data_IF_469785461067
#
_entry.id   IF_469785461067
#
_cell.length_a   1.000
_cell.length_b   1.000
_cell.length_c   1.000
_cell.angle_alpha   90.00
_cell.angle_beta   90.00
_cell.angle_gamma   90.00
#
_symmetry.space_group_name_H-M   'P 1'
#
loop_
_entity.id
_entity.type
_entity.pdbx_description
1 polymer ?
#
# COMPACT_ATOMS: atom_id res chain seq x y z
N UNK A 1 -27.01 4.63 -65.19
CA UNK A 1 -27.27 4.83 -63.88
C UNK A 1 -27.85 3.72 -63.43
N UNK A 2 -27.00 2.64 -63.13
CA UNK A 2 -26.96 1.41 -62.25
C UNK A 2 -27.36 1.48 -60.44
N UNK A 3 -28.82 0.79 -60.24
CA UNK A 3 -29.27 1.32 -59.07
C UNK A 3 -28.57 0.33 -58.28
N UNK A 4 -28.71 0.89 -57.25
CA UNK A 4 -27.50 0.53 -55.99
C UNK A 4 -29.21 0.33 -54.88
N UNK A 5 -29.01 -1.16 -55.14
CA UNK A 5 -29.55 -1.87 -54.50
C UNK A 5 -29.41 -1.60 -52.57
N UNK A 6 -29.78 -1.27 -52.31
CA UNK A 6 -29.88 -1.20 -50.70
C UNK A 6 -30.12 -2.35 -50.07
N UNK A 7 -29.82 -3.05 -49.40
CA UNK A 7 -30.02 -4.65 -48.78
C UNK A 7 -31.33 -3.94 -47.41
N UNK A 8 -32.40 -4.38 -47.14
CA UNK A 8 -33.40 -4.24 -46.57
C UNK A 8 -32.61 -4.62 -44.57
N UNK A 9 -33.37 -4.58 -43.81
CA UNK A 9 -32.88 -4.41 -42.43
C UNK A 9 -32.57 -5.78 -41.89
N UNK A 10 -33.39 -6.84 -43.13
CA UNK A 10 -33.20 -8.05 -42.72
C UNK A 10 -32.02 -8.64 -43.22
N UNK A 11 -30.83 -8.48 -43.13
CA UNK A 11 -29.52 -8.96 -43.61
C UNK A 11 -28.26 -8.36 -42.67
N UNK A 12 -28.51 -7.54 -41.49
CA UNK A 12 -27.88 -6.92 -40.53
C UNK A 12 -27.50 -8.13 -39.77
N UNK A 13 -26.04 -8.42 -39.82
CA UNK A 13 -25.10 -9.40 -38.78
C UNK A 13 -24.34 -8.68 -38.10
N UNK A 14 -24.29 -9.92 -36.78
CA UNK A 14 -24.00 -9.44 -35.37
C UNK A 14 -22.40 -10.04 -35.25
N UNK A 15 -21.11 -9.89 -35.41
CA UNK A 15 -20.05 -10.80 -34.86
C UNK A 15 -19.99 -11.02 -33.60
N UNK A 16 -19.66 -12.02 -33.01
CA UNK A 16 -19.73 -12.48 -31.34
C UNK A 16 -18.78 -13.41 -31.35
N UNK A 17 -18.19 -13.45 -30.05
CA UNK A 17 -16.87 -14.55 -29.60
C UNK A 17 -17.58 -14.96 -28.85
N UNK A 18 -18.21 -16.62 -28.55
CA UNK A 18 -18.42 -17.20 -27.81
C UNK A 18 -17.34 -18.03 -26.99
N UNK A 19 -16.82 -17.59 -25.48
CA UNK A 19 -16.37 -18.46 -24.45
C UNK A 19 -17.05 -19.44 -24.39
N UNK A 20 -16.66 -20.61 -24.47
CA UNK A 20 -17.46 -21.98 -23.47
C UNK A 20 -16.46 -22.71 -23.19
N UNK A 21 -16.77 -23.74 -22.68
CA UNK A 21 -15.85 -25.48 -22.42
C UNK A 21 -15.29 -26.29 -23.69
N UNK A 22 -15.65 -25.82 -25.16
CA UNK A 22 -15.18 -26.28 -25.57
C UNK A 22 -14.17 -25.23 -26.88
N UNK A 23 -13.53 -23.92 -25.96
CA UNK A 23 -12.64 -22.86 -25.91
C UNK A 23 -13.61 -21.81 -26.84
N UNK A 24 -12.69 -20.98 -27.67
CA UNK A 24 -13.48 -19.84 -27.85
C UNK A 24 -13.78 -19.86 -29.36
N UNK A 25 -14.54 -19.20 -29.32
CA UNK A 25 -15.72 -19.53 -31.34
C UNK A 25 -16.16 -18.47 -31.81
N UNK A 26 -15.64 -17.37 -32.62
CA UNK A 26 -16.41 -16.38 -33.65
C UNK A 26 -17.25 -16.81 -34.16
N UNK A 27 -18.31 -16.21 -34.46
CA UNK A 27 -19.62 -16.81 -34.76
C UNK A 27 -19.97 -15.36 -35.42
N UNK A 28 -20.51 -15.05 -37.05
CA UNK A 28 -21.48 -14.12 -37.73
C UNK A 28 -22.85 -14.50 -37.46
N UNK A 29 -23.45 -14.04 -36.65
CA UNK A 29 -25.14 -14.16 -36.55
C UNK A 29 -25.92 -13.25 -37.36
N UNK A 30 -26.81 -13.63 -37.64
CA UNK A 30 -28.20 -11.97 -37.84
C UNK A 30 -28.19 -11.63 -36.85
N UNK A 31 -28.99 -10.29 -36.94
CA UNK A 31 -29.14 -9.76 -35.99
C UNK A 31 -30.47 -10.06 -34.98
N UNK A 32 -31.47 -10.39 -35.86
CA UNK A 32 -32.70 -11.18 -35.31
C UNK A 32 -32.62 -12.57 -34.84
N UNK A 33 -31.35 -13.42 -34.80
CA UNK A 33 -30.81 -14.38 -34.22
C UNK A 33 -31.22 -14.39 -32.92
N UNK A 34 -31.78 -15.52 -31.85
CA UNK A 34 -31.66 -15.32 -30.67
C UNK A 34 -30.89 -16.30 -29.78
N UNK A 35 -31.00 -15.94 -28.87
CA UNK A 35 -29.94 -16.76 -27.21
C UNK A 35 -29.37 -18.41 -27.70
N UNK A 36 -31.29 -18.96 -28.22
CA UNK A 36 -30.50 -20.15 -28.23
C UNK A 36 -30.26 -20.49 -29.51
N UNK A 37 -30.55 -19.79 -30.79
CA UNK A 37 -30.16 -20.22 -32.32
C UNK A 37 -28.67 -19.93 -32.03
N UNK A 38 -28.02 -18.75 -31.48
CA UNK A 38 -26.90 -19.16 -31.52
C UNK A 38 -25.67 -19.92 -30.57
N UNK A 39 -26.77 -20.40 -29.56
CA UNK A 39 -25.97 -20.95 -28.55
C UNK A 39 -25.88 -22.99 -29.20
N UNK A 40 -27.08 -23.16 -29.77
CA UNK A 40 -27.41 -24.23 -31.09
C UNK A 40 -25.96 -24.04 -31.88
N UNK A 41 -25.98 -23.29 -32.76
CA UNK A 41 -24.74 -22.76 -33.76
C UNK A 41 -23.42 -23.17 -33.02
N UNK A 42 -22.94 -22.36 -32.20
CA UNK A 42 -21.83 -23.22 -30.93
C UNK A 42 -21.66 -24.09 -30.68
N UNK A 43 -22.83 -24.66 -30.31
CA UNK A 43 -23.06 -26.45 -29.92
C UNK A 43 -22.33 -27.48 -31.21
N UNK A 44 -23.52 -26.97 -32.47
CA UNK A 44 -23.09 -27.51 -33.54
C UNK A 44 -21.47 -27.84 -34.17
N UNK A 45 -20.94 -26.31 -33.95
CA UNK A 45 -19.50 -26.00 -34.69
C UNK A 45 -18.50 -26.76 -33.67
N UNK A 46 -18.65 -26.12 -32.35
CA UNK A 46 -18.07 -27.08 -31.41
C UNK A 46 -18.09 -28.85 -30.94
N UNK A 47 -18.88 -29.51 -32.47
CA UNK A 47 -18.69 -30.78 -32.36
C UNK A 47 -18.16 -31.09 -33.86
N UNK A 48 -18.36 -30.31 -34.40
CA UNK A 48 -17.79 -30.46 -35.60
C UNK A 48 -15.86 -30.02 -35.83
N UNK A 49 -15.69 -28.82 -35.01
CA UNK A 49 -14.09 -28.71 -34.90
C UNK A 49 -13.15 -29.96 -33.86
N UNK A 50 -13.60 -30.63 -33.36
CA UNK A 50 -12.82 -31.53 -32.35
C UNK A 50 -12.13 -30.97 -31.52
N UNK A 51 -12.40 -29.37 -31.08
CA UNK A 51 -11.23 -28.93 -30.23
C UNK A 51 -11.59 -29.20 -28.89
N UNK A 52 -11.10 -30.06 -28.20
CA UNK A 52 -10.52 -29.79 -26.84
C UNK A 52 -11.08 -30.24 -26.00
N UNK A 53 -11.29 -31.05 -25.09
CA UNK A 53 -11.61 -31.57 -23.69
C UNK A 53 -12.61 -31.41 -23.13
N UNK A 54 -13.77 -30.93 -23.52
CA UNK A 54 -14.97 -30.80 -23.28
C UNK A 54 -16.23 -31.03 -24.05
N UNK A 55 -16.96 -32.00 -24.38
CA UNK A 55 -18.27 -32.60 -24.83
C UNK A 55 -19.02 -31.79 -24.41
N UNK A 56 -19.63 -30.70 -25.04
CA UNK A 56 -21.04 -30.09 -24.49
C UNK A 56 -22.33 -31.00 -24.63
N UNK A 57 -22.69 -31.59 -23.61
CA UNK A 57 -23.74 -32.54 -23.77
C UNK A 57 -24.88 -31.82 -24.16
N UNK A 58 -25.16 -30.57 -24.39
CA UNK A 58 -26.60 -30.24 -24.32
C UNK A 58 -26.49 -28.68 -24.95
N UNK A 59 -27.73 -27.79 -26.06
CA UNK A 59 -27.61 -26.79 -26.14
C UNK A 59 -27.04 -25.73 -24.69
N UNK A 60 -26.11 -25.23 -24.78
CA UNK A 60 -25.39 -23.86 -23.98
C UNK A 60 -26.41 -22.41 -23.43
N UNK A 61 -26.37 -22.81 -22.13
CA UNK A 61 -27.13 -21.34 -22.10
C UNK A 61 -26.31 -19.72 -22.22
N UNK A 62 -26.67 -18.89 -23.28
CA UNK A 62 -25.62 -17.81 -23.44
C UNK A 62 -25.71 -16.68 -22.54
N UNK A 63 -24.59 -16.08 -21.72
CA UNK A 63 -24.44 -15.38 -20.39
C UNK A 63 -23.37 -14.04 -21.11
N UNK A 64 -23.96 -12.63 -21.02
CA UNK A 64 -22.93 -11.92 -21.30
C UNK A 64 -21.80 -12.34 -20.25
N UNK A 65 -20.54 -11.46 -20.84
CA UNK A 65 -19.30 -11.58 -20.17
C UNK A 65 -19.94 -10.96 -18.79
N UNK A 66 -20.30 -10.30 -17.91
CA UNK A 66 -20.60 -10.04 -16.52
C UNK A 66 -21.76 -10.84 -15.93
N UNK A 67 -21.97 -11.74 -16.83
CA UNK A 67 -22.69 -13.07 -16.02
C UNK A 67 -24.12 -12.69 -16.54
N UNK A 68 -24.83 -11.66 -16.91
CA UNK A 68 -26.13 -11.47 -16.79
C UNK A 68 -26.45 -12.75 -17.79
N UNK A 69 -28.16 -13.43 -18.23
CA UNK A 69 -28.14 -14.32 -18.88
C UNK A 69 -29.30 -13.44 -20.00
N UNK A 70 -29.14 -14.16 -21.31
CA UNK A 70 -29.52 -13.22 -22.22
C UNK A 70 -31.07 -14.33 -22.36
N UNK A 71 -32.06 -13.81 -22.78
CA UNK A 71 -33.73 -14.04 -23.00
C UNK A 71 -33.64 -15.01 -24.39
N UNK A 72 -33.89 -16.41 -24.03
CA UNK A 72 -33.68 -17.11 -25.18
C UNK A 72 -34.73 -16.66 -26.34
N UNK A 73 -35.75 -15.33 -25.56
CA UNK A 73 -36.89 -15.53 -26.73
C UNK A 73 -36.64 -14.16 -27.38
N UNK A 74 -35.64 -13.06 -26.79
CA UNK A 74 -35.50 -12.15 -26.94
C UNK A 74 -34.17 -11.91 -28.42
N UNK A 75 -34.46 -11.23 -29.85
CA UNK A 75 -33.23 -11.63 -30.51
C UNK A 75 -31.97 -10.63 -29.85
N UNK A 76 -30.82 -11.18 -30.43
CA UNK A 76 -29.26 -10.58 -29.75
C UNK A 76 -29.36 -8.91 -29.89
N UNK A 77 -29.93 -8.22 -30.90
CA UNK A 77 -29.96 -6.56 -30.83
C UNK A 77 -30.72 -6.13 -29.63
N UNK A 78 -31.87 -6.18 -29.60
CA UNK A 78 -32.84 -6.02 -28.71
C UNK A 78 -32.60 -6.42 -27.52
N UNK A 79 -31.40 -7.41 -27.05
CA UNK A 79 -31.03 -7.74 -25.54
C UNK A 79 -30.03 -6.76 -25.65
N UNK A 80 -29.13 -6.45 -26.40
CA UNK A 80 -28.53 -5.14 -26.48
C UNK A 80 -26.92 -5.29 -26.63
N UNK A 81 -27.26 -6.36 -27.44
CA UNK A 81 -25.60 -7.07 -27.56
C UNK A 81 -25.33 -6.38 -29.07
N UNK A 82 -23.96 -6.17 -28.70
CA UNK A 82 -23.49 -5.37 -29.97
C UNK A 82 -22.09 -6.33 -31.02
N UNK A 83 -22.09 -5.87 -31.69
CA UNK A 83 -20.89 -6.52 -33.04
C UNK A 83 -19.35 -6.40 -31.87
N UNK A 84 -18.62 -7.81 -31.98
CA UNK A 84 -17.29 -7.55 -30.74
C UNK A 84 -17.55 -8.18 -29.32
N UNK A 85 -18.89 -8.06 -29.17
CA UNK A 85 -19.76 -8.67 -27.70
C UNK A 85 -18.89 -10.00 -27.63
N UNK A 86 -18.58 -10.39 -26.68
CA UNK A 86 -17.84 -11.60 -25.57
C UNK A 86 -19.26 -12.47 -24.98
N UNK A 87 -19.46 -13.83 -25.69
CA UNK A 87 -21.02 -14.20 -24.56
C UNK A 87 -20.06 -14.97 -24.36
N UNK A 88 -20.91 -15.78 -22.71
CA UNK A 88 -20.29 -16.99 -22.69
C UNK A 88 -21.48 -18.06 -22.56
N UNK A 89 -20.56 -19.30 -23.11
CA UNK A 89 -21.14 -20.68 -23.22
C UNK A 89 -21.81 -21.21 -21.33
N UNK A 90 -22.23 -21.32 -20.85
CA UNK A 90 -22.41 -22.35 -19.65
C UNK A 90 -23.24 -23.50 -20.17
N UNK A 91 -22.19 -24.22 -19.96
CA UNK A 91 -22.92 -26.24 -19.07
C UNK A 91 -23.84 -26.03 -17.77
N UNK A 92 -25.33 -25.79 -17.91
CA UNK A 92 -25.84 -26.44 -16.67
C UNK A 92 -27.13 -25.89 -16.34
N UNK A 93 -28.21 -26.42 -16.12
CA UNK A 93 -29.37 -25.52 -15.44
C UNK A 93 -29.12 -25.07 -14.37
N UNK A 94 -29.17 -24.05 -14.21
CA UNK A 94 -28.49 -23.64 -12.66
C UNK A 94 -30.33 -23.44 -12.24
N UNK A 95 -30.78 -24.85 -11.34
CA UNK A 95 -31.26 -24.70 -10.40
C UNK A 95 -30.89 -23.48 -9.04
N UNK A 96 -32.24 -22.75 -8.62
CA UNK A 96 -31.76 -21.76 -7.08
C UNK A 96 -31.76 -22.86 -6.38
N UNK A 97 -30.18 -23.58 -6.39
CA UNK A 97 -30.46 -24.13 -4.81
C UNK A 97 -31.05 -23.44 -3.48
N UNK A 98 -32.30 -23.28 -2.99
CA UNK A 98 -32.46 -22.46 -2.23
C UNK A 98 -31.56 -22.44 -1.10
N UNK A 99 -30.99 -21.81 -1.32
CA UNK A 99 -30.08 -21.23 0.26
C UNK A 99 -30.87 -20.28 0.97
N UNK A 100 -31.02 -21.37 2.44
CA UNK A 100 -31.72 -20.54 3.24
C UNK A 100 -31.23 -19.57 3.70
N UNK A 101 -31.85 -18.69 4.33
CA UNK A 101 -30.96 -17.41 4.71
C UNK A 101 -30.18 -16.95 5.48
N UNK A 102 -30.02 -18.39 6.15
CA UNK A 102 -28.86 -18.72 6.87
C UNK A 102 -27.55 -19.51 6.73
N UNK A 103 -27.84 -19.91 5.64
CA UNK A 103 -27.01 -20.50 4.25
C UNK A 103 -26.13 -19.26 4.06
N UNK A 104 -26.99 -18.32 3.83
CA UNK A 104 -26.41 -17.06 2.64
C UNK A 104 -25.62 -16.00 3.27
N UNK A 105 -26.17 -16.06 5.47
CA UNK A 105 -25.43 -15.24 5.83
C UNK A 105 -24.36 -15.98 6.29
N UNK A 106 -24.24 -17.26 5.98
CA UNK A 106 -22.83 -17.87 6.62
C UNK A 106 -21.93 -17.91 5.46
N UNK A 107 -22.27 -17.92 3.85
CA UNK A 107 -21.63 -17.58 3.00
C UNK A 107 -21.41 -16.45 2.11
N UNK A 108 -22.64 -15.37 2.84
CA UNK A 108 -22.11 -13.45 2.45
C UNK A 108 -20.82 -13.47 2.44
N UNK A 109 -20.17 -12.84 1.43
CA UNK A 109 -18.84 -12.45 1.33
C UNK A 109 -18.71 -11.04 2.44
N UNK A 110 -18.39 -11.82 3.13
CA UNK A 110 -17.67 -10.43 4.43
C UNK A 110 -16.72 -9.67 3.81
N UNK A 111 -17.36 -8.52 3.57
CA UNK A 111 -15.90 -7.23 3.04
C UNK A 111 -14.64 -7.57 3.73
N UNK A 112 -13.53 -7.95 3.37
CA UNK A 112 -12.13 -8.04 3.64
C UNK A 112 -12.05 -6.41 4.28
N UNK A 113 -12.68 -5.64 3.72
CA UNK A 113 -12.49 -4.02 4.24
C UNK A 113 -13.04 -3.75 5.79
N UNK A 114 -14.32 -4.41 5.67
CA UNK A 114 -14.82 -3.60 7.35
C UNK A 114 -13.98 -4.82 8.54
N UNK A 115 -13.37 -5.93 8.48
CA UNK A 115 -12.88 -6.73 9.08
C UNK A 115 -11.47 -5.57 9.26
N UNK A 116 -10.77 -5.41 8.17
CA UNK A 116 -9.42 -4.04 8.42
C UNK A 116 -9.74 -2.93 8.78
N UNK A 117 -11.03 -2.12 8.99
CA UNK A 117 -11.41 -1.26 9.68
C UNK A 117 -11.47 -1.10 10.91
N UNK A 118 -12.15 -2.61 11.63
CA UNK A 118 -12.60 -2.72 12.66
C UNK A 118 -10.85 -3.19 13.13
N UNK A 119 -9.86 -3.79 12.90
CA UNK A 119 -8.70 -4.21 12.95
C UNK A 119 -7.92 -2.78 13.32
N UNK A 120 -8.04 -1.29 12.22
CA UNK A 120 -7.65 -0.57 12.47
C UNK A 120 -7.66 0.56 13.93
N UNK A 121 -9.11 0.62 14.03
CA UNK A 121 -9.84 0.86 14.87
C UNK A 121 -9.41 0.40 16.18
N UNK A 122 -9.22 -1.10 16.28
CA UNK A 122 -9.00 -1.57 17.50
C UNK A 122 -7.70 -1.22 18.00
N UNK A 123 -6.16 -0.74 16.89
CA UNK A 123 -5.41 -0.56 17.05
C UNK A 123 -5.10 0.84 17.27
N UNK A 124 -6.09 1.48 17.26
CA UNK A 124 -6.00 3.02 17.76
C UNK A 124 -6.77 3.29 19.15
N UNK A 125 -7.49 2.32 19.39
CA UNK A 125 -8.30 2.44 20.67
C UNK A 125 -6.90 1.33 21.93
N UNK A 126 -6.38 0.94 21.01
CA UNK A 126 -5.16 0.28 22.13
C UNK A 126 -4.14 1.70 22.27
N UNK A 127 -3.64 2.16 21.54
CA UNK A 127 -2.98 3.24 21.84
C UNK A 127 -3.24 3.77 22.65
N UNK A 128 -4.12 4.63 21.94
CA UNK A 128 -4.76 5.60 23.30
C UNK A 128 -5.67 4.91 24.48
N UNK A 129 -5.47 3.42 24.97
CA UNK A 129 -6.03 3.20 26.32
C UNK A 129 -4.49 3.25 26.49
N UNK A 130 -3.16 2.91 26.16
CA UNK A 130 -2.16 2.84 26.84
C UNK A 130 -1.74 4.31 27.04
N UNK A 131 -1.59 5.18 26.71
CA UNK A 131 -1.71 6.65 26.76
C UNK A 131 -2.44 7.13 27.79
N UNK A 132 -3.91 7.12 28.35
CA UNK A 132 -4.45 7.12 29.51
C UNK A 132 -3.85 6.14 30.36
N UNK A 133 -3.51 4.90 30.14
CA UNK A 133 -3.15 4.01 31.91
C UNK A 133 -1.67 4.45 32.03
N UNK A 134 -0.99 4.92 31.22
CA UNK A 134 0.29 5.86 31.91
C UNK A 134 0.22 7.21 32.29
N UNK A 135 -0.89 7.90 32.02
CA UNK A 135 -1.04 9.13 32.34
C UNK A 135 -1.63 9.37 33.91
N UNK A 136 -2.78 8.03 33.96
CA UNK A 136 -3.85 7.89 35.06
C UNK A 136 -2.78 8.03 36.26
N UNK A 137 -1.81 7.16 36.30
CA UNK A 137 -0.75 7.21 38.07
C UNK A 137 -1.29 6.56 39.12
N UNK A 138 -2.27 5.40 38.37
CA UNK A 138 -3.26 4.47 39.13
C UNK A 138 -2.37 3.01 38.72
N UNK A 139 -1.62 2.52 39.60
CA UNK A 139 -0.92 1.34 39.19
C UNK A 139 -1.92 -0.14 38.42
N UNK A 140 -3.35 -0.31 39.62
CA UNK A 140 -3.76 -1.05 39.27
C UNK A 140 -4.70 -0.95 37.94
N UNK A 141 -4.81 0.53 37.81
CA UNK A 141 -5.51 0.38 35.64
C UNK A 141 -4.85 0.26 35.21
N UNK A 142 -2.98 0.73 35.37
CA UNK A 142 -2.05 0.64 34.48
C UNK A 142 -1.80 -1.12 34.14
N UNK A 143 -1.73 -2.42 35.41
CA UNK A 143 -1.89 -3.54 35.40
C UNK A 143 -2.68 -4.03 34.75
N UNK A 144 -4.01 -3.62 34.93
CA UNK A 144 -5.05 -4.27 33.83
C UNK A 144 -4.54 -3.82 32.75
N UNK A 145 -4.83 -2.81 32.71
CA UNK A 145 -4.76 -2.22 31.00
C UNK A 145 -3.50 -3.29 30.16
N UNK A 146 -2.51 -2.99 30.90
CA UNK A 146 -1.09 -3.49 30.14
C UNK A 146 -1.54 -5.49 30.21
N UNK A 147 -2.29 -5.90 30.72
CA UNK A 147 -2.97 -7.76 30.97
C UNK A 147 -3.38 -7.58 29.57
N UNK A 148 -4.20 -6.42 29.83
CA UNK A 148 -5.68 -6.90 28.45
C UNK A 148 -4.70 -6.60 27.48
N UNK A 149 -3.87 -5.50 26.50
CA UNK A 149 -3.18 -5.54 26.06
C UNK A 149 -2.46 -6.33 25.59
N UNK A 150 -1.68 -7.08 26.26
CA UNK A 150 -0.63 -8.59 26.11
C UNK A 150 -1.84 -9.16 25.60
N UNK A 151 -3.24 -9.75 26.31
CA UNK A 151 -4.05 -10.83 26.25
C UNK A 151 -4.37 -10.55 24.45
N UNK A 152 -4.67 -9.61 24.06
CA UNK A 152 -5.11 -8.62 22.94
C UNK A 152 -3.87 -9.42 22.23
N UNK A 153 -2.64 -9.06 22.28
CA UNK A 153 -1.51 -9.07 21.50
C UNK A 153 -1.38 -10.71 20.82
N UNK A 154 -1.16 -11.52 21.82
CA UNK A 154 -1.37 -12.83 21.97
C UNK A 154 -2.48 -13.76 21.04
N UNK A 155 -3.70 -13.01 21.70
CA UNK A 155 -4.95 -13.86 20.88
C UNK A 155 -4.95 -12.99 19.77
N UNK A 156 -4.40 -12.24 19.14
CA UNK A 156 -4.14 -11.61 17.79
C UNK A 156 -3.00 -12.64 16.69
N UNK A 157 -1.82 -13.02 17.49
CA UNK A 157 -1.21 -13.68 17.08
C UNK A 157 -1.64 -14.99 16.65
N UNK A 158 -2.85 -15.66 16.83
CA UNK A 158 -2.87 -17.03 16.81
C UNK A 158 -3.94 -17.21 16.03
N UNK A 159 -3.04 -18.58 14.94
CA UNK A 159 -3.56 -18.96 13.82
C UNK A 159 -4.92 -19.68 13.43
N UNK A 160 -5.95 -18.86 14.31
CA UNK A 160 -7.29 -19.26 14.54
C UNK A 160 -8.39 -18.52 13.90
N UNK A 161 -9.22 -18.66 13.02
CA UNK A 161 -10.64 -18.13 12.41
C UNK A 161 -9.82 -17.61 11.15
N UNK A 162 -11.62 -17.15 10.51
CA UNK A 162 -11.05 -16.10 9.07
C UNK A 162 -10.67 -15.21 8.91
N UNK A 163 -10.68 -14.28 9.97
CA UNK A 163 -10.08 -13.28 10.29
C UNK A 163 -8.75 -12.72 10.65
N UNK A 164 -8.16 -14.11 10.39
CA UNK A 164 -6.53 -14.14 11.17
C UNK A 164 -5.69 -13.17 10.91
N UNK A 165 -5.41 -12.66 9.05
CA UNK A 165 -4.90 -11.95 8.43
C UNK A 165 -5.05 -10.32 9.31
N UNK A 166 -6.37 -9.83 9.45
CA UNK A 166 -6.24 -8.82 10.05
C UNK A 166 -6.59 -8.41 11.56
N UNK A 167 -6.41 -9.60 12.15
CA UNK A 167 -6.09 -9.83 13.52
C UNK A 167 -4.12 -9.93 13.89
N UNK A 168 -3.73 -10.98 13.29
CA UNK A 168 -2.00 -10.70 12.98
C UNK A 168 -1.22 -9.21 12.59
N UNK A 169 -2.36 -8.95 11.54
CA UNK A 169 -2.04 -6.97 11.11
C UNK A 169 -1.93 -6.45 12.19
N UNK A 170 -2.71 -6.21 13.40
CA UNK A 170 -3.47 -5.10 14.39
C UNK A 170 -2.42 -5.75 15.95
N UNK A 171 -2.09 -7.03 16.04
CA UNK A 171 -1.37 -7.78 17.13
C UNK A 171 -0.09 -7.02 17.61
N UNK A 172 0.68 -6.57 16.81
CA UNK A 172 2.07 -5.66 16.86
C UNK A 172 1.51 -4.35 17.68
N UNK A 173 0.74 -3.80 17.21
CA UNK A 173 -0.07 -2.48 17.33
C UNK A 173 -0.17 -2.45 19.10
N UNK A 174 -1.19 -3.72 19.52
CA UNK A 174 -1.18 -3.75 20.90
C UNK A 174 -0.04 -4.47 21.57
N UNK A 175 1.01 -5.30 21.34
CA UNK A 175 2.27 -5.34 21.83
C UNK A 175 2.77 -4.20 21.98
N UNK A 176 3.27 -3.36 21.51
CA UNK A 176 3.93 -1.82 21.32
C UNK A 176 2.86 -1.39 22.07
N UNK A 177 1.91 -1.03 22.64
CA UNK A 177 0.64 -0.29 23.48
C UNK A 177 0.96 -0.66 24.73
N UNK A 178 1.02 -2.06 24.87
CA UNK A 178 1.18 -2.49 26.04
C UNK A 178 2.35 -2.12 26.35
N UNK A 179 4.09 -2.90 25.74
CA UNK A 179 5.12 -2.26 26.04
C UNK A 179 5.12 -0.38 26.86
N UNK A 180 4.49 0.52 25.99
CA UNK A 180 4.17 1.95 26.55
C UNK A 180 3.76 1.63 27.79
N UNK A 181 2.78 1.30 27.82
CA UNK A 181 1.80 1.48 29.15
C UNK A 181 2.66 0.72 30.34
N UNK A 182 3.51 -0.06 29.92
CA UNK A 182 3.86 -0.69 31.17
C UNK A 182 5.48 0.03 31.45
N UNK A 183 5.90 0.60 30.69
CA UNK A 183 7.75 1.47 31.00
C UNK A 183 6.54 2.58 31.20
N UNK A 184 6.27 3.47 30.84
CA UNK A 184 5.49 4.87 30.97
C UNK A 184 5.42 5.49 31.78
N UNK A 185 6.50 6.20 32.35
CA UNK A 185 6.26 6.69 33.90
C UNK A 185 6.63 8.01 33.61
N UNK A 186 5.82 9.20 34.11
CA UNK A 186 5.38 10.66 33.88
C UNK A 186 6.77 11.44 34.86
N UNK A 187 7.14 12.40 34.34
CA UNK A 187 8.59 13.26 34.73
C UNK A 187 9.63 12.02 34.77
N UNK A 188 9.37 10.84 33.74
CA UNK A 188 10.95 10.57 33.12
C UNK A 188 11.48 10.61 31.71
N UNK A 189 12.75 11.32 31.86
CA UNK A 189 13.22 11.51 30.41
C UNK A 189 13.92 10.46 29.54
N UNK A 190 13.00 9.00 29.91
CA UNK A 190 13.27 8.05 28.90
C UNK A 190 12.34 7.69 27.58
N UNK A 191 11.54 8.41 27.40
CA UNK A 191 10.85 8.30 25.94
C UNK A 191 11.13 8.21 25.13
N UNK A 192 12.39 7.85 24.86
CA UNK A 192 13.33 7.26 23.33
C UNK A 192 13.37 5.76 23.43
N UNK A 193 13.95 5.79 24.92
CA UNK A 193 13.99 4.01 25.50
C UNK A 193 12.67 3.28 25.19
N UNK A 194 11.62 3.84 26.19
CA UNK A 194 10.50 3.32 26.11
C UNK A 194 9.54 3.34 24.80
N UNK A 195 9.42 4.29 23.56
CA UNK A 195 9.29 4.15 22.05
C UNK A 195 10.32 2.78 21.62
N UNK A 196 11.56 2.58 21.72
CA UNK A 196 12.54 1.75 21.71
C UNK A 196 11.71 0.21 21.94
N UNK A 197 11.34 -0.07 23.00
CA UNK A 197 11.08 -1.21 23.53
C UNK A 197 9.45 -1.49 23.14
N UNK A 198 8.72 -0.37 22.74
CA UNK A 198 7.60 -0.27 22.38
C UNK A 198 7.80 -1.21 20.55
N UNK A 199 8.54 -0.71 19.97
CA UNK A 199 8.91 -0.76 18.50
C UNK A 199 9.48 -2.43 18.54
N UNK A 200 10.65 -3.31 19.63
CA UNK A 200 10.77 -4.45 19.70
C UNK A 200 9.55 -4.74 20.09
N UNK A 201 8.75 -4.80 21.07
CA UNK A 201 7.48 -5.35 21.35
C UNK A 201 6.76 -5.75 19.94
N UNK A 202 6.77 -4.58 18.97
CA UNK A 202 5.96 -4.79 18.12
C UNK A 202 6.42 -5.58 16.79
N UNK A 203 7.81 -5.68 16.94
CA UNK A 203 8.63 -6.23 15.89
C UNK A 203 8.40 -8.02 16.04
N UNK A 204 8.82 -8.41 17.46
CA UNK A 204 9.02 -9.74 18.30
C UNK A 204 7.49 -10.07 17.60
N UNK A 205 6.43 -9.52 17.97
CA UNK A 205 4.69 -9.99 18.66
C UNK A 205 4.39 -10.34 16.92
N UNK A 206 5.00 -9.20 15.62
CA UNK A 206 5.12 -9.82 14.15
C UNK A 206 5.54 -10.94 13.69
N UNK A 207 7.03 -11.31 14.03
CA UNK A 207 8.14 -12.05 14.18
C UNK A 207 6.96 -13.32 14.73
N UNK A 208 6.62 -13.14 15.65
CA UNK A 208 5.41 -14.62 16.24
C UNK A 208 4.32 -15.20 15.62
N UNK A 209 3.30 -14.04 14.77
CA UNK A 209 2.50 -13.77 14.12
C UNK A 209 2.55 -14.53 12.16
N UNK A 210 4.18 -14.08 12.01
CA UNK A 210 4.75 -14.54 10.71
C UNK A 210 5.34 -15.87 10.61
N UNK A 211 5.84 -16.50 12.13
CA UNK A 211 6.62 -17.91 11.92
C UNK A 211 5.18 -19.19 12.50
N UNK A 212 3.74 -18.24 12.88
CA UNK A 212 2.69 -19.17 12.68
C UNK A 212 1.87 -19.06 11.52
N UNK A 213 2.19 -18.23 10.98
CA UNK A 213 0.89 -17.84 9.63
C UNK A 213 1.57 -19.04 8.54
N UNK A 214 0.27 -20.31 8.09
CA UNK A 214 0.99 -20.51 6.82
C UNK A 214 1.43 -20.03 5.34
N UNK A 215 1.00 -18.82 5.55
CA UNK A 215 1.49 -18.12 3.82
C UNK A 215 1.96 -17.09 4.29
N UNK A 216 2.78 -16.17 3.81
CA UNK A 216 3.40 -14.91 3.79
C UNK A 216 2.58 -14.01 3.96
N UNK A 217 2.66 -13.08 5.05
CA UNK A 217 2.28 -12.16 5.95
C UNK A 217 3.59 -11.05 5.23
N UNK A 218 2.56 -10.41 4.17
CA UNK A 218 3.67 -8.57 3.85
C UNK A 218 3.88 -7.51 4.97
N UNK A 219 2.39 -7.40 5.58
CA UNK A 219 2.25 -6.89 6.68
C UNK A 219 3.10 -6.47 7.78
N UNK A 220 3.54 -8.26 8.15
CA UNK A 220 4.56 -8.99 9.31
C UNK A 220 5.70 -7.97 8.87
N UNK A 221 6.47 -8.22 7.43
CA UNK A 221 7.21 -7.90 7.23
C UNK A 221 7.66 -6.22 7.32
N UNK A 222 6.73 -5.35 7.13
CA UNK A 222 6.79 -4.16 7.72
C UNK A 222 6.98 -3.52 9.13
N UNK A 223 5.96 -4.75 9.87
CA UNK A 223 5.93 -4.16 11.37
C UNK A 223 7.45 -4.46 11.85
N UNK A 224 8.34 -5.88 11.22
CA UNK A 224 9.28 -6.03 11.97
C UNK A 224 10.47 -5.25 11.29
N UNK A 225 10.60 -4.45 10.37
CA UNK A 225 11.49 -3.55 9.50
C UNK A 225 11.36 -2.33 10.33
N UNK A 226 9.98 -1.88 10.73
CA UNK A 226 10.18 -0.53 11.21
C UNK A 226 10.00 -0.70 12.83
N UNK A 227 9.39 -1.28 13.59
CA UNK A 227 10.09 -1.44 14.63
C UNK A 227 11.35 -1.85 14.87
N UNK A 228 12.20 -2.65 14.24
CA UNK A 228 13.51 -3.02 14.63
C UNK A 228 14.36 -1.09 14.26
N UNK A 229 13.75 -0.48 13.16
CA UNK A 229 14.53 0.64 13.19
C UNK A 229 14.26 1.58 14.30
N UNK A 230 13.11 1.91 14.47
CA UNK A 230 12.70 2.65 16.19
C UNK A 230 13.50 2.25 16.67
N UNK A 231 13.59 0.72 17.52
CA UNK A 231 14.15 -0.06 18.36
C UNK A 231 15.57 0.40 18.55
N UNK A 232 16.26 0.36 17.14
CA UNK A 232 17.82 0.98 16.96
C UNK A 232 17.93 1.88 17.01
N UNK A 233 17.35 3.02 16.70
CA UNK A 233 17.00 4.43 16.81
C UNK A 233 17.47 4.95 18.15
N UNK A 234 15.99 4.51 19.18
CA UNK A 234 15.87 4.82 20.17
C UNK A 234 16.96 4.05 21.30
N UNK A 235 17.21 2.87 20.75
CA UNK A 235 17.88 1.95 21.72
C UNK A 235 19.29 2.24 21.89
N UNK A 236 19.58 2.79 20.86
CA UNK A 236 21.34 2.85 20.59
C UNK A 236 21.44 4.46 20.87
N UNK A 237 20.75 5.42 20.69
CA UNK A 237 20.72 6.73 21.75
C UNK A 237 20.84 6.70 23.31
N UNK A 238 20.31 5.66 23.88
CA UNK A 238 19.92 5.43 25.40
C UNK A 238 21.46 4.65 26.02
N UNK A 239 21.93 3.83 24.97
CA UNK A 239 22.81 3.63 25.41
C UNK A 239 24.29 3.95 25.69
N UNK A 240 23.91 4.73 24.49
CA UNK A 240 25.20 5.70 24.53
C UNK A 240 25.11 7.27 25.26
N UNK A 241 24.29 7.34 26.27
CA UNK A 241 23.86 8.43 27.24
C UNK A 241 23.69 9.86 26.08
N UNK A 242 23.31 9.52 24.72
CA UNK A 242 22.99 10.70 23.80
C UNK A 242 21.96 11.36 23.90
N UNK A 243 21.37 12.82 23.87
CA UNK A 243 20.06 13.06 24.25
C UNK A 243 19.04 12.78 23.25
N UNK A 244 18.09 12.57 23.53
CA UNK A 244 16.86 12.23 22.98
C UNK A 244 16.35 12.69 21.86
N UNK A 245 16.69 14.12 21.66
CA UNK A 245 16.58 14.93 19.79
C UNK A 245 17.76 14.16 18.86
N UNK A 246 18.72 13.20 19.26
CA UNK A 246 19.27 12.72 18.17
C UNK A 246 18.58 11.91 18.06
N UNK A 247 17.78 11.03 19.02
CA UNK A 247 16.70 9.87 18.16
C UNK A 247 15.74 10.26 17.37
N UNK A 248 15.19 10.99 17.87
CA UNK A 248 14.17 12.08 16.55
C UNK A 248 14.67 12.15 15.61
N UNK A 249 15.93 12.90 15.61
CA UNK A 249 16.53 13.53 14.29
C UNK A 249 16.32 12.79 13.29
N UNK A 250 17.21 11.05 13.53
CA UNK A 250 17.51 9.71 13.09
C UNK A 250 16.21 9.73 12.46
N UNK A 251 14.77 9.51 13.30
CA UNK A 251 13.63 8.96 13.05
C UNK A 251 12.70 9.74 11.82
N UNK A 252 13.04 10.84 11.89
CA UNK A 252 12.61 11.86 11.09
C UNK A 252 13.00 12.28 9.68
N UNK A 253 14.58 11.73 9.83
CA UNK A 253 15.99 11.68 8.69
C UNK A 253 15.09 10.48 7.67
N UNK A 254 15.23 9.33 8.32
CA UNK A 254 15.22 7.88 7.89
C UNK A 254 13.81 7.57 7.49
N UNK A 255 12.90 8.39 8.21
CA UNK A 255 11.44 7.93 7.53
C UNK A 255 11.66 9.28 6.12
N UNK A 256 11.58 10.05 6.15
CA UNK A 256 12.14 10.76 5.06
C UNK A 256 12.66 9.90 3.86
N UNK A 257 13.82 9.51 4.03
CA UNK A 257 14.86 9.12 3.34
C UNK A 257 14.23 7.12 2.91
N UNK A 258 13.48 7.07 3.57
CA UNK A 258 12.42 5.67 3.63
C UNK A 258 11.38 5.21 2.48
N UNK A 259 11.02 7.25 2.26
CA UNK A 259 10.00 6.79 1.12
C UNK A 259 10.88 7.11 -0.28
N UNK A 260 11.58 7.32 -0.39
CA UNK A 260 12.25 6.71 -1.76
C UNK A 260 12.86 5.45 -1.80
N UNK A 261 13.35 4.40 -1.04
CA UNK A 261 13.58 3.61 -1.25
C UNK A 261 12.65 2.07 -0.63
N UNK A 262 11.58 2.52 -0.21
CA UNK A 262 10.71 1.75 -0.08
C UNK A 262 9.84 0.76 -1.36
N UNK A 263 9.51 1.34 -2.37
CA UNK A 263 9.64 0.78 -3.63
C UNK A 263 10.39 0.05 -4.60
N UNK A 264 11.63 0.65 -4.43
CA UNK A 264 13.30 -0.58 -4.48
C UNK A 264 13.02 -1.89 -3.82
N UNK A 265 12.86 -1.27 -2.52
CA UNK A 265 12.77 -2.73 -1.80
C UNK A 265 11.38 -3.83 -1.67
N UNK A 266 10.06 -3.32 -2.31
CA UNK A 266 9.62 -3.76 -2.42
C UNK A 266 9.14 -4.41 -3.67
N UNK A 267 9.73 -4.37 -4.52
CA UNK A 267 9.70 -5.10 -5.74
C UNK A 267 10.94 -5.53 -6.08
N UNK A 268 11.56 -6.68 -5.73
CA UNK A 268 12.21 -7.54 -5.89
C UNK A 268 11.72 -8.49 -7.50
N UNK A 269 12.17 -8.21 -8.28
CA UNK A 269 12.31 -9.15 -9.63
C UNK A 269 13.41 -9.73 -9.90
N UNK A 270 13.41 -10.99 -10.27
CA UNK A 270 14.40 -12.01 -9.84
C UNK A 270 15.21 -11.95 -11.41
N UNK A 271 16.73 -11.37 -11.47
CA UNK A 271 17.14 -11.19 -12.70
C UNK A 271 17.06 -12.18 -13.73
N UNK A 272 16.35 -13.25 -13.85
CA UNK A 272 16.21 -14.17 -14.46
C UNK A 272 15.16 -14.35 -15.27
N UNK A 273 14.04 -13.19 -14.15
CA UNK A 273 12.57 -12.86 -15.25
C UNK A 273 12.65 -12.04 -15.96
N UNK A 274 13.66 -11.14 -15.51
CA UNK A 274 13.79 -9.47 -16.80
C UNK A 274 14.80 -9.61 -17.75
N UNK A 275 16.18 -10.77 -17.75
CA UNK A 275 17.11 -10.94 -18.92
C UNK A 275 17.00 -12.92 -18.81
N UNK A 276 17.36 -12.97 -20.55
CA UNK A 276 17.41 -13.94 -20.64
C UNK A 276 19.16 -14.31 -20.21
N UNK A 277 19.37 -14.48 -19.22
CA UNK A 277 21.00 -14.45 -18.75
C UNK A 277 21.96 -15.35 -20.12
N UNK A 278 21.16 -16.63 -20.40
CA UNK A 278 22.12 -16.94 -21.42
C UNK A 278 22.07 -16.79 -22.63
N UNK A 279 21.29 -15.46 -23.02
CA UNK A 279 21.80 -14.75 -24.23
C UNK A 279 22.74 -13.46 -23.56
N UNK A 280 22.58 -13.57 -22.54
CA UNK A 280 23.60 -12.68 -22.08
C UNK A 280 25.20 -12.80 -21.96
N UNK A 281 25.12 -14.17 -21.64
CA UNK A 281 26.42 -14.62 -21.32
C UNK A 281 26.89 -15.33 -22.90
N UNK A 282 26.68 -14.67 -24.32
CA UNK A 282 27.40 -15.48 -25.28
C UNK A 282 27.85 -14.39 -26.19
N UNK A 283 28.89 -13.63 -26.04
CA UNK A 283 29.50 -12.66 -26.52
C UNK A 283 29.55 -12.43 -28.22
N UNK A 284 29.57 -13.54 -28.58
CA UNK A 284 29.45 -13.65 -30.45
C UNK A 284 28.00 -13.79 -30.82
N UNK A 285 26.91 -13.44 -30.89
CA UNK A 285 25.72 -13.13 -31.03
C UNK A 285 25.92 -13.48 -32.59
N UNK A 286 25.73 -14.76 -33.29
CA UNK A 286 25.31 -15.08 -34.55
C UNK A 286 23.49 -15.06 -34.54
N UNK A 287 23.56 -13.91 -35.85
CA UNK A 287 22.33 -14.10 -36.52
C UNK A 287 21.37 -15.44 -36.84
N UNK A 288 22.13 -16.69 -37.19
CA UNK A 288 22.20 -17.78 -36.95
C UNK A 288 21.41 -18.73 -35.91
N UNK A 289 21.97 -18.26 -34.46
CA UNK A 289 21.06 -18.99 -33.26
C UNK A 289 19.85 -19.15 -33.68
N UNK A 290 19.57 -20.72 -33.87
CA UNK A 290 18.12 -21.25 -34.03
C UNK A 290 17.54 -21.03 -32.73
N UNK A 291 16.12 -20.16 -32.86
CA UNK A 291 15.60 -20.70 -31.66
C UNK A 291 15.87 -22.19 -30.69
N UNK A 292 16.21 -21.92 -29.54
CA UNK A 292 15.88 -23.31 -28.37
C UNK A 292 14.83 -23.88 -28.72
N UNK A 293 14.18 -24.74 -29.72
CA UNK A 293 13.17 -25.63 -29.95
C UNK A 293 12.53 -26.51 -28.66
N UNK A 294 12.93 -26.11 -27.54
CA UNK A 294 12.34 -26.78 -26.14
C UNK A 294 11.59 -26.19 -25.34
N UNK A 295 10.74 -26.32 -25.11
CA UNK A 295 9.91 -26.12 -23.53
C UNK A 295 10.61 -25.33 -22.37
N UNK A 296 12.17 -25.66 -22.35
CA UNK A 296 12.63 -25.41 -21.25
C UNK A 296 13.69 -23.62 -21.82
N UNK A 297 13.73 -23.34 -22.80
CA UNK A 297 14.10 -22.23 -23.14
C UNK A 297 13.26 -20.58 -23.15
N UNK A 298 12.20 -21.05 -22.32
CA UNK A 298 11.34 -19.51 -22.64
C UNK A 298 10.98 -19.63 -20.96
N UNK A 299 11.42 -18.94 -20.35
CA UNK A 299 11.20 -17.94 -19.10
C UNK A 299 9.54 -17.08 -19.45
N UNK A 300 8.67 -18.08 -19.51
CA UNK A 300 7.41 -16.68 -19.49
C UNK A 300 7.27 -16.88 -18.55
N UNK A 301 7.30 -15.97 -17.70
CA UNK A 301 6.73 -15.18 -16.52
C UNK A 301 4.98 -15.20 -16.56
N UNK A 302 4.80 -16.08 -15.58
CA UNK A 302 3.22 -16.97 -15.81
C UNK A 302 2.41 -15.20 -15.31
N UNK A 303 1.26 -14.98 -16.30
CA UNK A 303 0.65 -13.61 -15.66
C UNK A 303 0.18 -13.89 -13.78
N UNK A 304 -0.06 -14.91 -13.46
CA UNK A 304 -0.54 -15.45 -11.68
C UNK A 304 0.71 -15.19 -10.97
N UNK A 305 2.05 -14.83 -11.72
CA UNK A 305 3.40 -14.82 -10.75
C UNK A 305 3.34 -13.45 -10.53
N UNK A 306 3.36 -12.65 -11.77
CA UNK A 306 3.09 -11.54 -11.83
C UNK A 306 2.84 -10.65 -10.50
N UNK A 307 0.92 -11.25 -11.14
CA UNK A 307 0.14 -10.54 -10.70
C UNK A 307 0.12 -10.47 -8.72
N UNK A 308 0.37 -11.87 -8.51
CA UNK A 308 0.96 -11.94 -7.12
C UNK A 308 2.23 -11.20 -6.18
N UNK A 309 3.09 -10.67 -7.38
CA UNK A 309 4.15 -9.97 -7.17
C UNK A 309 3.34 -8.16 -6.84
N UNK A 310 3.28 -8.26 -7.81
CA UNK A 310 2.10 -6.39 -7.94
C UNK A 310 1.74 -6.73 -6.46
N UNK A 311 0.78 -7.49 -6.23
CA UNK A 311 -0.12 -7.40 -4.99
C UNK A 311 0.70 -7.71 -3.60
N UNK A 312 1.76 -8.11 -3.69
CA UNK A 312 2.64 -8.08 -2.72
C UNK A 312 3.30 -6.90 -2.57
N UNK A 313 4.11 -6.36 -3.48
CA UNK A 313 4.46 -5.40 -3.16
C UNK A 313 3.84 -3.65 -3.16
N UNK A 314 2.46 -4.01 -3.60
CA UNK A 314 1.15 -3.23 -3.11
C UNK A 314 1.28 -2.77 -1.33
N UNK A 315 1.09 -3.89 -1.00
CA UNK A 315 1.00 -4.18 0.87
C UNK A 315 1.87 -3.48 1.09
N UNK A 316 3.08 -4.28 0.38
CA UNK A 316 4.57 -3.53 1.31
C UNK A 316 4.34 -2.37 1.18
N UNK A 317 4.72 -1.72 0.18
CA UNK A 317 4.85 -0.02 -0.38
C UNK A 317 3.84 0.58 0.42
N UNK A 318 2.21 -0.06 0.98
CA UNK A 318 0.85 0.60 1.25
C UNK A 318 1.81 0.62 3.26
N UNK A 319 1.71 -0.26 3.67
CA UNK A 319 2.29 -0.50 4.92
C UNK A 319 3.59 0.04 5.20
N UNK A 320 4.37 0.64 4.57
CA UNK A 320 5.47 1.52 4.94
C UNK A 320 5.28 2.88 4.84
N UNK A 321 4.34 2.89 3.96
CA UNK A 321 4.06 4.94 3.80
C UNK A 321 3.27 4.82 5.09
N UNK A 322 2.42 3.80 5.88
CA UNK A 322 1.71 4.19 7.27
C UNK A 322 2.83 4.44 8.41
N UNK A 323 3.74 3.60 8.14
CA UNK A 323 5.25 3.48 8.78
C UNK A 323 5.68 4.30 9.14
N UNK A 324 5.88 5.51 8.19
CA UNK A 324 6.49 6.76 7.49
C UNK A 324 5.78 7.42 8.17
N UNK A 325 4.46 7.36 7.94
CA UNK A 325 3.74 8.51 9.05
C UNK A 325 3.34 8.57 9.79
N UNK A 326 3.28 7.09 10.79
CA UNK A 326 3.27 7.27 12.27
C UNK A 326 4.73 7.90 12.70
N UNK A 327 5.62 7.14 12.33
CA UNK A 327 7.55 7.79 12.64
C UNK A 327 6.84 9.36 12.42
N UNK A 328 6.70 10.03 11.35
CA UNK A 328 7.00 11.75 11.11
C UNK A 328 6.01 12.17 12.01
N UNK A 329 4.79 11.72 12.34
CA UNK A 329 3.90 12.36 13.08
C UNK A 329 4.47 12.47 14.48
N UNK A 330 5.04 11.30 15.10
CA UNK A 330 5.43 11.15 16.14
C UNK A 330 6.40 12.09 16.62
N UNK A 331 7.51 11.49 15.84
CA UNK A 331 8.90 12.18 15.93
C UNK A 331 8.89 13.64 15.80
N UNK A 332 8.12 14.32 14.64
CA UNK A 332 8.43 15.38 14.60
C UNK A 332 8.39 16.77 15.42
N UNK A 333 7.10 16.55 16.45
CA UNK A 333 6.96 17.12 17.47
C UNK A 333 8.09 16.78 18.67
N UNK A 334 8.26 16.08 19.08
CA UNK A 334 9.15 15.41 20.19
C UNK A 334 10.39 15.96 19.75
N UNK A 335 10.73 15.96 18.36
CA UNK A 335 11.85 16.77 17.84
C UNK A 335 12.00 17.71 18.36
N UNK A 336 10.98 18.80 17.79
CA UNK A 336 11.14 20.38 17.79
C UNK A 336 10.67 20.91 19.17
N UNK A 337 10.21 19.97 20.44
CA UNK A 337 10.28 20.21 21.87
C UNK A 337 11.41 20.11 22.74
N UNK A 338 12.02 19.07 22.10
CA UNK A 338 13.32 18.92 22.41
C UNK A 338 14.85 19.51 22.10
N UNK A 339 14.66 20.33 21.05
CA UNK A 339 15.86 21.28 20.73
C UNK A 339 15.37 22.68 21.85
N UNK A 340 16.28 22.51 22.83
CA UNK A 340 16.44 23.99 23.72
C UNK A 340 17.43 24.71 23.49
N UNK A 341 18.26 24.38 22.89
CA UNK A 341 19.62 25.19 22.28
C UNK A 341 19.28 25.71 21.20
N UNK A 342 19.46 27.40 20.93
CA UNK A 342 19.06 28.00 19.59
C UNK A 342 19.62 27.04 18.37
N UNK A 343 20.73 27.07 18.05
CA UNK A 343 21.38 26.21 17.00
C UNK A 343 20.69 25.14 16.73
N UNK A 344 20.31 24.16 17.46
CA UNK A 344 19.84 22.91 17.44
C UNK A 344 18.26 23.41 17.14
N UNK A 345 17.29 24.51 17.35
CA UNK A 345 16.22 24.79 17.06
C UNK A 345 15.89 25.07 15.77
N UNK A 346 17.16 25.89 15.11
CA UNK A 346 17.20 26.71 13.79
C UNK A 346 16.99 25.11 12.92
N UNK A 347 18.08 23.64 13.52
CA UNK A 347 17.95 22.54 12.85
C UNK A 347 17.39 21.32 12.74
N UNK A 348 16.30 21.48 14.03
CA UNK A 348 15.24 21.04 14.17
C UNK A 348 13.67 21.43 13.25
N UNK A 349 13.41 22.69 13.09
CA UNK A 349 12.89 23.51 12.78
C UNK A 349 12.86 23.10 10.85
N UNK A 350 14.42 23.68 10.68
CA UNK A 350 15.00 23.42 9.03
C UNK A 350 14.63 21.55 8.98
N UNK A 351 15.14 20.69 9.59
CA UNK A 351 14.56 19.46 9.10
C UNK A 351 13.50 19.06 9.01
N UNK A 352 12.71 19.40 10.34
CA UNK A 352 11.31 18.86 9.68
C UNK A 352 10.41 20.23 8.72
N UNK A 353 10.74 21.23 8.18
CA UNK A 353 10.72 21.80 7.05
C UNK A 353 10.94 21.18 5.76
N UNK A 354 11.74 20.45 5.87
CA UNK A 354 12.95 19.69 4.48
C UNK A 354 11.88 18.52 4.00
N UNK A 355 12.02 17.83 5.48
CA UNK A 355 11.69 16.15 5.16
C UNK A 355 9.77 16.15 4.93
N UNK A 356 9.24 17.25 5.92
CA UNK A 356 7.70 17.44 5.37
C UNK A 356 7.41 17.70 4.26
N UNK A 357 7.66 18.92 3.67
CA UNK A 357 8.03 18.89 2.15
C UNK A 357 8.68 17.92 1.23
N UNK A 358 9.81 17.14 1.42
CA UNK A 358 10.47 15.78 0.46
C UNK A 358 9.13 14.94 0.50
N UNK A 359 8.36 14.61 1.81
CA UNK A 359 7.34 13.80 1.58
C UNK A 359 5.50 13.91 1.02
N UNK A 360 6.13 15.08 1.22
CA UNK A 360 4.65 15.94 -0.07
C UNK A 360 4.83 15.67 -1.10
N UNK A 361 6.08 15.95 -2.28
CA UNK A 361 6.88 15.78 -3.22
C UNK A 361 6.91 14.51 -3.66
N UNK A 362 7.82 13.58 -2.41
CA UNK A 362 7.64 11.90 -3.16
C UNK A 362 6.39 11.51 -3.19
N UNK A 363 5.30 11.63 -2.58
CA UNK A 363 3.93 11.29 -2.44
C UNK A 363 3.76 11.06 -4.37
N UNK A 364 3.88 11.78 -5.31
CA UNK A 364 3.69 12.35 -6.29
C UNK A 364 4.43 10.95 -7.12
N UNK A 365 5.03 10.13 -6.80
CA UNK A 365 5.68 9.16 -8.06
C UNK A 365 5.22 7.70 -7.42
N UNK A 366 4.49 7.95 -6.10
CA UNK A 366 3.61 6.85 -5.87
C UNK A 366 1.96 6.85 -6.75
N UNK A 367 2.05 5.59 -7.74
CA UNK A 367 1.15 5.47 -8.14
C UNK A 367 -0.41 5.39 -7.22
N UNK A 368 -0.07 4.10 -5.86
CA UNK A 368 -0.99 3.74 -5.23
C UNK A 368 -1.53 4.84 -4.51
N UNK A 369 -3.12 5.21 -4.51
CA UNK A 369 -3.63 5.81 -4.29
C UNK A 369 -3.88 6.31 -2.23
N UNK A 370 -3.45 4.80 -1.29
CA UNK A 370 -3.84 4.75 -0.52
C UNK A 370 -2.06 5.43 0.06
N UNK A 371 -0.92 4.38 -0.35
CA UNK A 371 0.45 5.04 -0.25
C UNK A 371 0.45 6.44 -0.63
N UNK A 372 0.25 7.09 -1.62
CA UNK A 372 0.27 8.59 -1.48
C UNK A 372 -0.63 9.26 -0.45
N UNK A 373 -1.76 9.13 0.20
CA UNK A 373 -2.35 9.52 0.98
C UNK A 373 -1.97 9.65 2.19
N UNK A 374 -1.58 8.72 2.50
CA UNK A 374 -0.01 8.09 4.34
C UNK A 374 0.96 9.50 3.67
N UNK A 375 1.96 9.20 2.92
CA UNK A 375 2.92 10.21 2.41
C UNK A 375 2.27 11.42 2.75
N UNK A 376 1.13 11.93 1.77
CA UNK A 376 1.01 13.29 1.87
C UNK A 376 0.18 13.52 3.60
N UNK A 377 -0.01 12.93 4.28
CA UNK A 377 -0.68 12.77 5.56
C UNK A 377 0.30 13.30 6.56
N UNK A 378 1.82 12.35 6.21
CA UNK A 378 3.11 12.58 6.81
C UNK A 378 3.84 13.58 6.49
N UNK A 379 3.63 14.33 5.38
CA UNK A 379 4.31 15.75 5.47
C UNK A 379 3.09 16.74 5.71
N UNK A 380 2.25 16.50 5.42
CA UNK A 380 0.93 17.58 6.20
C UNK A 380 1.43 17.38 7.76
N UNK A 381 1.56 16.75 8.45
CA UNK A 381 1.34 15.89 10.49
C UNK A 381 2.73 16.68 10.37
N UNK A 382 3.62 16.61 9.47
CA UNK A 382 5.09 17.25 10.20
C UNK A 382 4.95 18.91 9.59
N UNK A 383 4.52 19.56 8.90
CA UNK A 383 3.99 21.08 9.04
C UNK A 383 3.44 21.56 9.99
N UNK A 384 2.40 20.75 9.58
CA UNK A 384 1.47 21.04 10.81
C UNK A 384 2.44 21.18 12.14
N UNK A 385 2.64 20.13 12.86
CA UNK A 385 3.93 20.11 14.12
C UNK A 385 5.07 21.71 14.46
N UNK A 386 5.66 21.74 12.87
CA UNK A 386 6.30 22.81 13.20
C UNK A 386 5.39 24.15 12.71
N UNK A 387 4.39 24.31 12.74
CA UNK A 387 3.81 25.30 12.91
C UNK A 387 3.18 25.96 13.64
N UNK A 388 2.45 24.75 14.65
CA UNK A 388 1.80 24.84 15.93
C UNK A 388 3.27 25.12 17.11
N UNK A 389 4.84 24.63 16.58
CA UNK A 389 5.51 25.01 17.29
C UNK A 389 5.81 26.35 17.19
N UNK A 390 5.90 26.95 15.98
CA UNK A 390 6.18 28.52 15.65
C UNK A 390 5.16 28.98 16.13
N UNK A 391 3.79 28.51 16.81
CA UNK A 391 2.67 29.52 16.93
C UNK A 391 3.02 29.71 18.55
N UNK A 392 3.16 29.02 18.90
CA UNK A 392 3.03 28.53 20.49
C UNK A 392 4.21 28.40 21.60
N UNK A 393 5.56 28.12 20.55
CA UNK A 393 7.07 27.96 21.32
C UNK A 393 7.16 28.79 21.62
N UNK A 394 8.46 28.81 22.71
CA UNK A 394 9.19 30.12 23.04
C UNK A 394 9.95 31.20 21.52
N UNK A 395 9.81 32.09 21.92
CA UNK A 395 10.97 32.93 20.33
C UNK A 395 9.75 33.44 19.26
N UNK A 396 8.04 32.82 19.91
CA UNK A 396 7.01 34.13 19.00
C UNK A 396 6.99 35.78 18.21
N UNK A 397 7.79 35.96 19.40
CA UNK A 397 8.20 37.28 19.55
C UNK A 397 9.53 38.04 18.34
N UNK A 398 9.79 37.43 17.73
CA UNK A 398 11.60 37.70 17.56
C UNK A 398 11.40 37.02 15.81
N UNK A 399 10.57 36.48 15.26
CA UNK A 399 10.71 35.40 14.05
C UNK A 399 9.24 35.12 13.65
N UNK A 400 8.37 36.57 13.18
CA UNK A 400 7.40 36.71 12.42
C UNK A 400 7.68 36.36 11.24
N UNK A 401 8.74 37.26 10.20
CA UNK A 401 8.89 37.16 8.54
C UNK A 401 9.25 35.55 8.87
N UNK A 402 9.69 34.65 9.40
CA UNK A 402 10.27 33.64 9.01
C UNK A 402 9.35 32.50 9.11
N UNK A 403 8.31 32.54 10.48
CA UNK A 403 7.39 32.06 10.22
C UNK A 403 6.28 32.30 9.43
N UNK A 404 6.28 33.26 8.86
CA UNK A 404 5.09 33.40 7.20
C UNK A 404 5.66 33.08 6.00
N UNK A 405 7.26 33.66 6.39
CA UNK A 405 7.88 32.20 5.04
C UNK A 405 7.78 30.58 4.71
N UNK A 406 8.14 30.07 6.39
CA UNK A 406 7.34 28.68 6.23
C UNK A 406 6.27 28.52 6.33
N UNK A 407 5.12 29.42 6.74
CA UNK A 407 3.92 28.79 6.35
C UNK A 407 2.87 28.89 5.18
N UNK A 408 4.02 30.37 4.43
CA UNK A 408 3.65 30.47 3.11
C UNK A 408 4.52 29.11 1.93
N UNK A 409 5.44 28.65 2.30
CA UNK A 409 6.20 27.84 1.77
C UNK A 409 5.14 26.44 2.32
N UNK A 410 4.62 26.20 3.34
CA UNK A 410 3.86 25.11 3.42
C UNK A 410 2.64 24.93 2.57
N UNK A 411 2.06 26.26 3.00
CA UNK A 411 0.98 26.23 1.67
C UNK A 411 1.09 26.36 0.46
N UNK A 412 1.81 27.34 -0.32
CA UNK A 412 2.73 26.61 -1.73
C UNK A 412 2.36 25.33 -1.64
N UNK A 413 3.75 24.28 -0.91
CA UNK A 413 3.57 23.18 -1.32
C UNK A 413 2.22 22.20 -0.81
N UNK A 414 1.80 22.67 -0.23
CA UNK A 414 0.00 22.11 -0.53
C UNK A 414 -0.88 21.61 -1.74
N UNK A 415 -0.57 23.69 -1.98
CA UNK A 415 -1.37 23.90 -3.13
C UNK A 415 -0.52 23.33 -4.51
N UNK A 416 0.73 23.05 -4.38
CA UNK A 416 1.62 22.02 -5.38
C UNK A 416 1.03 20.51 -5.27
N UNK A 417 0.80 20.26 -3.83
CA UNK A 417 0.46 18.55 -3.89
C UNK A 417 -0.49 18.16 -4.90
N UNK A 418 -1.89 19.46 -4.11
CA UNK A 418 -3.32 19.20 -4.61
C UNK A 418 -3.27 19.59 -5.97
N UNK A 419 -2.69 20.34 -7.14
CA UNK A 419 -2.46 20.66 -8.06
C UNK A 419 -1.64 19.37 -8.72
N UNK A 420 -1.02 18.77 -8.50
CA UNK A 420 -0.07 17.94 -8.59
C UNK A 420 -1.08 16.48 -8.82
N UNK A 421 -1.55 16.27 -7.83
CA UNK A 421 -2.82 15.24 -7.75
C UNK A 421 -3.43 14.33 -9.40
N UNK A 422 -3.63 15.86 -10.11
CA UNK A 422 -4.16 15.36 -11.17
C UNK A 422 -2.94 15.43 -12.65
N UNK A 423 -1.80 14.89 -12.27
CA UNK A 423 -0.87 15.01 -13.60
C UNK A 423 -0.21 15.95 -14.01
N UNK A 424 1.02 16.20 -14.12
CA UNK A 424 1.68 17.17 -14.78
C UNK A 424 1.33 17.55 -16.38
N UNK A 425 0.66 18.72 -16.79
CA UNK A 425 0.70 18.64 -18.21
C UNK A 425 1.69 19.32 -19.12
N UNK A 426 2.84 19.43 -18.15
CA UNK A 426 4.37 19.91 -18.96
C UNK A 426 5.22 19.63 -17.77
N UNK A 427 6.50 18.75 -19.09
CA UNK A 427 7.57 18.52 -18.37
C UNK A 427 8.19 19.38 -18.05
N UNK A 428 8.41 20.25 -17.99
CA UNK A 428 9.43 21.30 -17.53
C UNK A 428 8.99 21.69 -15.88
N UNK A 429 7.45 21.31 -15.85
CA UNK A 429 7.31 21.56 -14.09
C UNK A 429 7.56 20.32 -13.39
N UNK A 430 7.29 19.13 -14.44
CA UNK A 430 7.78 17.96 -13.40
C UNK A 430 9.15 17.77 -13.46
N UNK A 431 10.25 18.76 -14.07
CA UNK A 431 11.62 18.10 -13.79
C UNK A 431 12.12 19.59 -12.99
N UNK A 432 11.26 20.27 -12.36
CA UNK A 432 11.20 21.48 -11.30
C UNK A 432 10.89 20.49 -10.13
N UNK A 433 10.09 20.14 -9.86
CA UNK A 433 9.77 19.50 -8.70
C UNK A 433 10.54 18.41 -8.56
N UNK A 434 11.18 17.52 -9.72
CA UNK A 434 12.62 16.71 -9.07
C UNK A 434 13.44 17.22 -8.48
N UNK A 435 14.01 18.62 -9.38
CA UNK A 435 15.13 19.44 -8.28
C UNK A 435 14.53 19.99 -6.73
N UNK A 436 13.25 20.36 -6.71
CA UNK A 436 13.00 20.73 -5.25
C UNK A 436 12.96 19.85 -4.68
N UNK A 437 12.43 18.66 -4.78
CA UNK A 437 12.73 17.65 -4.09
C UNK A 437 14.03 16.61 -3.64
N UNK A 438 15.11 16.96 -4.55
CA UNK A 438 16.29 16.68 -4.48
C UNK A 438 16.96 17.93 -3.81
N UNK A 439 17.03 19.28 -3.60
CA UNK A 439 17.05 19.81 -2.60
C UNK A 439 16.88 19.84 -1.53
N UNK A 440 15.33 19.53 -1.30
CA UNK A 440 14.54 19.49 0.06
C UNK A 440 15.26 18.18 0.88
N UNK A 441 15.70 17.36 -0.14
CA UNK A 441 16.21 15.97 0.80
C UNK A 441 17.85 16.64 1.12
N UNK A 442 18.37 16.89 0.26
CA UNK A 442 20.15 17.93 0.59
C UNK A 442 19.86 18.47 1.78
N UNK A 443 19.03 19.43 2.19
CA UNK A 443 19.18 20.49 2.84
C UNK A 443 18.38 19.91 4.56
N UNK A 444 17.35 18.55 4.03
CA UNK A 444 17.44 18.11 5.52
C UNK A 444 18.43 17.16 5.64
N UNK A 445 19.16 16.76 5.28
CA UNK A 445 20.73 16.33 5.83
C UNK A 445 21.55 16.95 6.21
N UNK A 446 21.95 18.27 5.48
CA UNK A 446 22.74 18.96 6.33
C UNK A 446 21.89 19.51 7.11
N UNK A 447 20.30 19.45 7.57
CA UNK A 447 19.72 20.26 8.79
C UNK A 447 19.82 19.25 9.81
N UNK A 448 20.00 17.64 9.31
CA UNK A 448 19.92 16.94 10.38
C UNK A 448 21.22 16.14 11.05
N UNK A 449 22.41 17.00 10.53
CA UNK A 449 23.47 17.15 11.44
C UNK A 449 23.83 18.40 12.31
N UNK A 450 22.95 19.40 11.81
CA UNK A 450 23.01 20.24 13.46
C UNK A 450 21.83 20.47 14.15
N UNK A 451 20.55 19.44 13.51
CA UNK A 451 19.64 19.09 14.73
C UNK A 451 20.41 17.94 15.53
N UNK A 452 21.05 16.94 15.39
CA UNK A 452 21.64 16.39 16.22
C UNK A 452 22.84 16.82 17.21
N UNK A 453 22.98 18.04 17.19
CA UNK A 453 23.84 18.82 17.53
C UNK A 453 25.17 18.72 17.68
N UNK A 454 25.68 18.18 16.12
CA UNK A 454 27.34 17.66 15.58
C UNK A 454 27.83 18.61 15.92
N UNK A 455 27.83 19.81 15.35
CA UNK A 455 28.24 21.14 15.28
C UNK A 455 28.69 21.56 16.51
N UNK A 456 27.82 21.32 18.02
CA UNK A 456 28.32 21.90 18.58
C UNK A 456 28.74 21.45 19.97
N UNK A 457 28.75 19.80 19.48
CA UNK A 457 29.69 18.94 20.28
C UNK A 457 31.01 18.85 19.75
N UNK A 458 31.36 19.53 18.36
CA UNK A 458 32.74 19.59 17.71
C UNK A 458 33.02 21.17 18.21
N UNK A 459 32.09 22.20 18.83
CA UNK A 459 32.89 23.23 19.07
C UNK A 459 33.49 23.03 20.60
N UNK A 460 32.45 22.47 21.63
CA UNK A 460 32.66 22.09 22.67
C UNK A 460 33.88 21.73 23.11
N UNK A 461 34.57 20.53 21.96
CA UNK A 461 35.76 20.25 22.13
C UNK A 461 37.13 20.44 21.34
N UNK A 462 36.83 21.34 20.86
CA UNK A 462 37.59 22.10 20.34
C UNK A 462 37.70 24.15 21.09
N UNK A 463 36.87 24.46 21.48
CA UNK A 463 36.87 25.56 22.22
C UNK A 463 37.70 25.02 24.03
#
# INVERSE_FOLDING_TARGET
MSDVVVPGPAHATIAVSIHGPAGVLDLVVPAGATAVDVAREYATQARESGAGAGSVPGIPLLQTALGTRLNAAVPLSEAGVQPGDVLVATSGVHRPRRTTLLDAAKNAPESPALASMIAAVASAAAVLAAWYAGRAGEETFRTVTVGMLLACALVGVLPVGRHQRQRAAAAPAFAAAAAFAALYEPGVHLLPAILGAAGIAAAVVAGIGRALAAHSDETSIVWIASGLVVFVCCALTALLGWDARVAWTLLVFLAMMAARFAPSLAIDVPDEALLDLERLAVTAWSARDSQPTGRRGRVVVSADAMERLVHRASRIVTGASVAIMVVTVTASPLLLHSATVDLDRIGARCLVLFAGLSLLLAARSYRHAAARAFLRLAGLGALAALAEHLVTGPGAGHLDTFSYVVVGLGAIAVAAAVATGRGWRSVWWSRRAEVAEALCGSFAFAAAVVAAGIFRRLWEITS
#
